data_IF_770040903433
#
_entry.id   IF_770040903433
#
_cell.length_a   1.000
_cell.length_b   1.000
_cell.length_c   1.000
_cell.angle_alpha   90.00
_cell.angle_beta   90.00
_cell.angle_gamma   90.00
#
_symmetry.space_group_name_H-M   'P 1'
#
loop_
_entity.id
_entity.type
_entity.pdbx_description
1 polymer ?
#
# COMPACT_ATOMS: atom_id res chain seq x y z
N UNK A 1 3.36 9.96 8.84
CA UNK A 1 4.32 8.72 9.97
C UNK A 1 3.92 7.18 9.14
N UNK A 2 4.46 6.52 9.71
CA UNK A 2 4.36 5.06 8.80
C UNK A 2 2.79 4.15 9.72
N UNK A 3 1.99 4.30 8.79
CA UNK A 3 0.65 3.59 9.32
C UNK A 3 0.23 2.13 8.96
N UNK A 4 0.05 1.45 9.55
CA UNK A 4 0.35 -0.25 9.41
C UNK A 4 -1.34 -0.74 8.69
N UNK A 5 -1.25 -1.79 8.07
CA UNK A 5 -2.88 -1.84 7.24
C UNK A 5 -2.44 -2.98 7.45
N UNK A 6 -3.91 -3.34 8.64
CA UNK A 6 -4.10 -4.56 8.77
C UNK A 6 -6.02 -5.08 9.05
N UNK A 7 -6.39 -4.08 7.92
CA UNK A 7 -7.69 -4.69 7.33
C UNK A 7 -7.76 -5.24 5.78
N UNK A 8 -8.46 -6.68 5.64
CA UNK A 8 -8.48 -7.17 5.09
C UNK A 8 -10.03 -6.38 4.10
N UNK A 9 -10.06 -6.21 2.72
CA UNK A 9 -11.51 -6.24 1.88
C UNK A 9 -11.38 -7.78 0.83
N UNK A 10 -10.22 -9.02 1.70
CA UNK A 10 -10.88 -10.18 0.55
C UNK A 10 -12.44 -10.57 0.88
N UNK A 11 -12.53 -11.22 -0.27
CA UNK A 11 -13.81 -11.98 -0.10
C UNK A 11 -13.08 -13.52 1.10
N UNK A 12 -14.44 -14.28 2.00
CA UNK A 12 -14.46 -15.22 3.05
C UNK A 12 -13.87 -16.07 2.64
N UNK A 13 -13.61 -16.70 1.13
CA UNK A 13 -13.09 -17.91 0.68
C UNK A 13 -11.47 -17.61 0.35
N UNK A 14 -10.44 -16.01 0.21
CA UNK A 14 -9.35 -16.24 0.51
C UNK A 14 -8.97 -16.06 1.80
N UNK A 15 -7.83 -15.92 1.77
CA UNK A 15 -6.54 -15.82 3.19
C UNK A 15 -7.02 -14.01 3.40
N UNK A 16 -6.79 -13.33 4.88
CA UNK A 16 -6.56 -11.83 4.73
C UNK A 16 -5.25 -11.94 4.47
N UNK A 17 -4.07 -12.54 4.66
CA UNK A 17 -2.63 -12.36 4.49
C UNK A 17 -2.57 -11.51 3.27
N UNK A 18 -1.76 -10.74 3.49
CA UNK A 18 -0.93 -10.06 4.66
C UNK A 18 -1.58 -9.08 5.99
N UNK A 19 -2.80 -8.71 5.39
CA UNK A 19 -3.39 -7.63 6.65
C UNK A 19 -4.16 -8.27 7.57
N UNK A 20 -2.81 -7.89 8.92
CA UNK A 20 -3.25 -8.91 10.05
C UNK A 20 -3.37 -10.47 10.45
N UNK A 21 -3.15 -10.88 8.87
CA UNK A 21 -2.68 -12.45 9.51
C UNK A 21 -1.54 -12.85 8.65
N UNK A 22 -1.23 -14.27 9.18
CA UNK A 22 -0.26 -15.06 8.49
C UNK A 22 -0.72 -16.12 7.49
N UNK A 23 0.38 -16.68 6.97
CA UNK A 23 0.17 -17.34 5.76
C UNK A 23 -0.11 -18.60 6.86
N UNK A 24 -1.73 -19.17 5.75
CA UNK A 24 -2.34 -20.45 6.66
C UNK A 24 -1.65 -21.53 6.71
N UNK A 25 -1.89 -22.64 7.37
CA UNK A 25 -1.60 -23.67 7.39
C UNK A 25 -1.93 -25.01 5.81
N UNK A 26 -0.37 -25.23 5.70
CA UNK A 26 -0.82 -25.96 4.05
C UNK A 26 -1.23 -25.34 3.31
N UNK A 27 -0.72 -23.65 3.00
CA UNK A 27 -0.49 -22.94 1.85
C UNK A 27 0.80 -22.63 1.60
N UNK A 28 1.11 -22.21 0.33
CA UNK A 28 1.98 -21.34 0.16
C UNK A 28 1.67 -19.99 -0.71
N UNK A 29 1.74 -18.90 -0.32
CA UNK A 29 1.40 -17.33 -0.97
C UNK A 29 2.28 -16.89 -1.70
N UNK A 30 2.35 -16.99 -2.77
CA UNK A 30 2.90 -16.10 -4.02
C UNK A 30 2.49 -14.86 -3.80
N UNK A 31 3.41 -13.81 -3.73
CA UNK A 31 3.43 -12.58 -4.03
C UNK A 31 3.65 -11.81 -5.47
N UNK A 32 2.80 -11.52 -6.33
CA UNK A 32 3.32 -11.52 -7.90
C UNK A 32 3.22 -9.86 -8.12
N UNK A 33 2.38 -9.28 -7.63
CA UNK A 33 2.75 -7.54 -8.00
C UNK A 33 1.40 -6.85 -6.91
N UNK A 34 1.52 -5.69 -6.78
CA UNK A 34 0.84 -4.31 -6.19
C UNK A 34 0.20 -3.62 -6.83
N UNK A 35 -1.36 -3.59 -6.21
CA UNK A 35 -1.88 -2.45 -6.99
C UNK A 35 -2.49 -1.54 -6.04
N UNK A 36 -2.27 -0.08 -6.17
CA UNK A 36 -2.43 1.05 -5.16
C UNK A 36 -2.39 2.09 -6.09
N UNK A 37 -2.50 3.59 -5.42
CA UNK A 37 -2.42 4.90 -5.69
C UNK A 37 -1.89 5.81 -5.08
N UNK A 38 -1.18 6.39 -5.24
CA UNK A 38 -0.51 7.68 -4.27
C UNK A 38 -1.73 8.58 -4.39
N UNK A 39 -1.79 9.24 -2.89
CA UNK A 39 -2.89 9.48 -2.48
C UNK A 39 -2.51 11.25 -1.74
N UNK A 40 -3.09 12.05 -2.27
CA UNK A 40 -3.14 13.75 -1.18
C UNK A 40 -4.29 14.29 -0.96
N UNK A 41 -4.78 14.73 0.21
CA UNK A 41 -5.85 15.40 0.63
C UNK A 41 -5.54 17.16 1.42
N UNK A 42 -6.39 17.67 0.75
CA UNK A 42 -6.06 18.95 1.32
C UNK A 42 -7.31 19.10 2.16
N UNK A 43 -7.56 20.25 3.04
CA UNK A 43 -8.99 20.51 3.51
C UNK A 43 -8.26 21.58 4.38
N UNK A 44 -9.68 21.85 5.14
CA UNK A 44 -9.78 23.23 6.15
C UNK A 44 -9.35 24.82 5.44
N UNK A 45 -10.16 25.27 3.98
CA UNK A 45 -9.68 26.01 3.17
C UNK A 45 -8.83 25.92 2.48
N UNK A 46 -8.24 24.75 1.97
CA UNK A 46 -7.23 24.57 1.20
C UNK A 46 -5.78 25.13 2.11
N UNK A 47 -5.58 24.83 3.11
CA UNK A 47 -4.48 24.98 4.23
C UNK A 47 -4.01 23.83 4.57
N UNK A 48 -4.53 23.26 5.21
CA UNK A 48 -3.86 21.60 5.40
C UNK A 48 -3.79 20.69 4.56
N UNK A 49 -2.44 19.85 3.86
CA UNK A 49 -2.23 19.59 3.24
C UNK A 49 -1.61 17.82 3.84
N UNK A 50 -1.92 16.55 3.65
CA UNK A 50 -0.92 15.55 4.25
C UNK A 50 -1.18 14.53 2.45
N UNK A 51 -0.27 13.74 2.65
CA UNK A 51 0.35 12.97 0.88
C UNK A 51 0.57 11.88 1.60
N UNK A 52 0.43 10.95 1.13
CA UNK A 52 1.51 9.71 0.40
C UNK A 52 2.73 9.57 -0.10
N UNK A 53 3.69 8.75 0.71
CA UNK A 53 5.01 9.40 0.16
C UNK A 53 5.81 7.46 -0.29
N UNK A 54 5.57 6.54 0.83
CA UNK A 54 6.15 5.63 0.70
C UNK A 54 5.28 4.13 0.62
N UNK A 55 5.35 3.18 -0.12
CA UNK A 55 4.86 2.11 0.48
C UNK A 55 6.20 0.62 0.75
N UNK A 56 5.83 0.30 2.45
CA UNK A 56 6.93 -0.26 2.87
C UNK A 56 6.21 -1.83 3.42
N UNK A 57 7.20 -2.71 2.93
CA UNK A 57 7.27 -3.86 2.76
C UNK A 57 8.21 -4.62 3.74
N UNK A 58 7.42 -5.18 5.26
CA UNK A 58 8.46 -5.61 6.69
C UNK A 58 8.05 -6.92 6.64
N UNK A 59 8.63 -8.01 6.31
CA UNK A 59 9.36 -9.34 6.47
C UNK A 59 9.57 -9.62 8.02
N UNK A 60 9.31 -9.95 8.88
CA UNK A 60 9.78 -9.97 10.06
C UNK A 60 10.71 -9.13 10.73
N UNK A 61 11.67 -8.80 10.33
CA UNK A 61 13.09 -7.37 10.84
C UNK A 61 13.07 -6.59 9.80
N UNK A 62 12.83 -7.51 8.68
CA UNK A 62 13.39 -6.71 7.27
C UNK A 62 12.39 -5.45 6.44
N UNK A 63 13.22 -4.71 6.05
CA UNK A 63 11.89 -3.69 5.16
C UNK A 63 12.74 -4.68 3.65
N UNK A 64 11.78 -4.58 2.77
CA UNK A 64 11.69 -5.09 1.65
C UNK A 64 12.14 -3.62 0.70
N UNK A 65 13.21 -4.09 -0.56
CA UNK A 65 12.90 -3.39 -1.67
C UNK A 65 13.49 -1.83 -1.95
N UNK A 66 14.44 -1.73 -0.53
CA UNK A 66 15.09 -0.60 -0.22
C UNK A 66 15.81 -0.68 0.47
N UNK A 67 17.35 -0.62 0.20
CA UNK A 67 18.83 -0.89 1.20
C UNK A 67 18.64 0.79 2.41
N UNK A 68 17.91 2.01 2.12
CA UNK A 68 17.64 2.83 2.95
C UNK A 68 16.23 2.73 3.87
N UNK A 69 15.52 1.15 3.62
CA UNK A 69 14.01 1.24 4.43
C UNK A 69 13.15 2.50 4.55
N UNK A 70 13.46 2.77 3.62
CA UNK A 70 12.27 3.90 3.41
C UNK A 70 10.94 2.78 2.76
N UNK A 71 11.64 2.20 1.62
CA UNK A 71 10.25 1.51 1.08
C UNK A 71 10.03 1.79 -0.33
N UNK A 72 8.88 1.54 -1.13
CA UNK A 72 9.00 1.81 -2.37
C UNK A 72 8.26 2.79 -2.85
N UNK A 73 8.14 3.91 -3.84
CA UNK A 73 8.25 5.48 -4.09
C UNK A 73 6.66 5.70 -3.96
N UNK A 74 5.91 6.04 -3.52
CA UNK A 74 4.47 6.42 -3.59
C UNK A 74 4.14 7.69 -2.92
N UNK A 75 4.76 9.03 -3.49
CA UNK A 75 4.56 10.13 -3.47
C UNK A 75 3.24 10.66 -3.71
N UNK A 76 2.31 11.13 -3.15
CA UNK A 76 1.15 12.07 -3.27
C UNK A 76 0.97 13.50 -3.54
N UNK A 77 0.13 14.16 -4.78
CA UNK A 77 0.22 15.13 -4.38
C UNK A 77 -0.97 15.82 -4.38
N UNK A 78 -1.40 16.64 -3.42
CA UNK A 78 -3.02 17.67 -2.93
C UNK A 78 -3.10 18.59 -3.19
N UNK A 79 -4.46 18.68 -3.63
CA UNK A 79 -5.01 19.68 -4.34
C UNK A 79 -4.69 20.67 -3.57
N UNK A 80 -4.87 21.73 -4.85
CA UNK A 80 -5.01 23.64 -4.04
C UNK A 80 -5.72 23.85 -3.69
N UNK A 81 -7.49 23.15 -3.57
CA UNK A 81 -9.10 23.29 -2.64
C UNK A 81 -8.92 21.90 -1.92
N UNK A 82 -9.75 22.18 -1.11
CA UNK A 82 -10.66 21.16 -0.38
C UNK A 82 -10.99 19.88 -0.62
N UNK A 83 -10.36 18.56 -1.23
CA UNK A 83 -10.39 17.38 -1.67
C UNK A 83 -9.23 16.79 -1.82
N UNK A 84 -9.44 15.75 -2.52
CA UNK A 84 -8.52 14.21 -2.59
C UNK A 84 -8.11 13.89 -4.39
N UNK A 85 -6.49 14.03 -4.14
CA UNK A 85 -6.00 13.92 -5.70
C UNK A 85 -5.59 12.32 -4.95
N UNK A 86 -6.14 11.19 -6.63
CA UNK A 86 -5.71 10.05 -6.28
C UNK A 86 -5.16 9.47 -7.62
N UNK A 87 -3.88 9.37 -7.63
CA UNK A 87 -3.01 8.77 -8.88
C UNK A 87 -2.24 10.09 -9.46
N UNK A 88 -2.26 11.36 -8.67
CA UNK A 88 -1.52 12.57 -9.56
C UNK A 88 -0.61 12.33 -9.32
N UNK A 89 0.44 11.91 -8.41
CA UNK A 89 1.36 12.24 -7.71
C UNK A 89 2.40 11.58 -8.54
N UNK A 90 3.60 10.80 -7.73
CA UNK A 90 4.50 10.36 -8.09
C UNK A 90 4.75 8.66 -7.29
N UNK A 91 4.39 7.64 -8.60
CA UNK A 91 4.47 6.60 -7.86
C UNK A 91 4.97 5.22 -9.04
N UNK A 92 5.80 4.51 -8.77
CA UNK A 92 6.23 3.26 -9.48
C UNK A 92 4.93 2.60 -9.42
N UNK A 93 4.06 2.35 -8.97
CA UNK A 93 2.67 1.30 -8.59
C UNK A 93 1.42 2.48 -9.23
N UNK A 94 0.55 1.54 -9.63
CA UNK A 94 -0.67 1.99 -10.48
C UNK A 94 -2.00 1.18 -9.87
N UNK A 95 -2.77 1.57 -9.74
CA UNK A 95 -4.07 1.01 -9.91
C UNK A 95 -4.83 0.55 -11.20
N UNK A 96 -4.51 0.83 -12.00
CA UNK A 96 -5.22 0.65 -13.82
C UNK A 96 -6.71 0.84 -13.67
N UNK A 97 -7.28 2.20 -12.94
CA UNK A 97 -8.35 2.89 -12.68
C UNK A 97 -8.77 3.88 -13.93
N UNK A 98 -10.00 4.37 -13.84
CA UNK A 98 -10.17 5.41 -14.45
C UNK A 98 -9.82 6.74 -13.98
N UNK A 99 -9.67 6.61 -12.45
CA UNK A 99 -8.69 7.94 -12.38
C UNK A 99 -7.03 7.63 -11.86
N UNK A 100 -6.62 6.47 -12.10
CA UNK A 100 -5.07 6.15 -12.14
C UNK A 100 -4.76 5.35 -12.98
N UNK A 101 -4.42 5.46 -14.54
CA UNK A 101 -4.07 4.85 -15.45
C UNK A 101 -2.77 3.78 -15.50
N UNK A 102 -1.96 4.32 -14.42
CA UNK A 102 -0.44 3.71 -14.02
C UNK A 102 -0.25 2.01 -14.27
N UNK A 103 0.11 1.44 -14.61
CA UNK A 103 -0.38 -0.34 -14.83
C UNK A 103 0.30 -0.52 -13.21
N UNK A 104 -0.04 -1.81 -13.10
CA UNK A 104 0.54 -2.52 -11.50
C UNK A 104 1.53 -2.84 -11.27
N UNK A 105 1.75 -2.67 -10.28
CA UNK A 105 3.86 -3.23 -9.93
C UNK A 105 3.96 -4.43 -10.34
N UNK A 106 4.51 -5.20 -11.17
CA UNK A 106 4.51 -6.70 -11.47
C UNK A 106 6.34 -7.19 -10.64
N UNK A 107 6.08 -7.89 -9.55
CA UNK A 107 7.25 -8.27 -9.61
C UNK A 107 8.65 -9.44 -10.58
N UNK A 108 9.77 -8.85 -11.19
CA UNK A 108 10.50 -10.19 -11.83
C UNK A 108 10.11 -11.25 -11.48
N UNK A 109 10.63 -12.15 -9.98
CA UNK A 109 10.34 -13.24 -9.29
C UNK A 109 9.08 -12.56 -8.10
N UNK A 110 8.34 -13.71 -8.16
CA UNK A 110 7.17 -13.83 -7.05
C UNK A 110 7.85 -13.48 -5.50
N UNK A 111 7.30 -13.33 -4.66
CA UNK A 111 8.29 -13.71 -3.18
C UNK A 111 6.99 -14.68 -2.84
N UNK A 112 7.85 -15.67 -2.18
CA UNK A 112 6.99 -16.93 -1.53
C UNK A 112 7.12 -16.40 -0.19
N UNK A 113 5.57 -17.15 0.07
CA UNK A 113 5.41 -17.08 1.73
C UNK A 113 4.99 -18.26 1.78
N UNK A 114 5.64 -19.14 3.05
CA UNK A 114 5.20 -20.67 3.52
C UNK A 114 4.37 -20.35 4.80
N UNK A 115 3.54 -21.76 5.13
CA UNK A 115 2.64 -21.53 6.18
C UNK A 115 3.52 -20.85 7.63
N UNK A 116 2.72 -20.11 8.47
CA UNK A 116 3.32 -19.39 9.85
C UNK A 116 3.73 -17.59 9.23
N UNK A 117 4.74 -17.46 8.18
CA UNK A 117 5.12 -16.42 7.82
C UNK A 117 4.05 -15.17 7.78
N UNK A 118 4.68 -14.04 7.99
CA UNK A 118 3.99 -12.60 8.00
C UNK A 118 4.45 -11.76 6.78
N UNK A 119 3.81 -10.75 6.44
CA UNK A 119 4.09 -9.79 5.74
C UNK A 119 3.62 -8.36 6.45
N UNK A 120 4.08 -7.23 6.54
CA UNK A 120 3.24 -5.86 7.28
C UNK A 120 3.72 -5.33 6.53
N UNK A 121 2.12 -4.28 5.81
CA UNK A 121 2.08 -3.59 5.10
C UNK A 121 2.05 -2.18 5.67
N UNK A 122 3.06 -1.02 5.78
CA UNK A 122 2.93 -0.04 6.01
C UNK A 122 2.72 1.22 4.88
N UNK A 123 2.09 2.42 5.24
CA UNK A 123 1.93 3.33 4.14
C UNK A 123 2.61 4.39 4.69
N UNK A 124 3.57 5.05 4.58
CA UNK A 124 4.29 6.24 5.10
C UNK A 124 3.28 7.54 4.18
N UNK A 125 2.90 8.29 5.52
CA UNK A 125 2.39 9.76 5.20
C UNK A 125 3.24 10.63 5.61
N UNK A 126 3.12 12.38 5.15
CA UNK A 126 3.82 13.39 5.27
C UNK A 126 2.79 14.67 5.44
N UNK A 127 3.26 15.07 6.16
CA UNK A 127 2.41 16.67 6.36
C UNK A 127 2.72 17.88 5.89
N UNK A 128 2.24 17.96 4.72
CA UNK A 128 3.02 19.03 3.48
C UNK A 128 2.66 20.41 4.07
N UNK A 129 1.60 20.67 4.34
CA UNK A 129 1.11 22.11 4.95
C UNK A 129 0.39 22.16 6.18
N UNK A 130 0.43 22.74 7.28
CA UNK A 130 -1.02 22.90 8.51
C UNK A 130 -0.81 21.29 9.29
N UNK A 131 -1.76 20.71 9.15
CA UNK A 131 -2.49 19.25 9.20
C UNK A 131 -3.68 18.78 8.79
N UNK A 132 -3.50 18.15 7.65
CA UNK A 132 -4.70 17.61 7.19
C UNK A 132 -4.58 16.08 8.16
N UNK A 133 -5.98 15.10 8.01
CA UNK A 133 -5.89 13.93 8.36
C UNK A 133 -6.47 12.74 7.25
N UNK A 134 -5.38 12.05 7.01
CA UNK A 134 -5.42 10.99 5.92
C UNK A 134 -5.64 10.10 6.50
N UNK A 135 -6.64 9.35 6.52
CA UNK A 135 -7.09 8.13 7.43
C UNK A 135 -6.34 6.74 6.56
N UNK A 136 -6.11 5.37 6.71
CA UNK A 136 -6.24 4.24 6.42
C UNK A 136 -7.13 3.86 5.51
N UNK A 137 -8.48 3.94 5.91
CA UNK A 137 -9.43 4.05 5.13
C UNK A 137 -9.61 4.80 3.55
N UNK A 138 -9.09 5.61 3.30
CA UNK A 138 -8.98 6.69 2.12
C UNK A 138 -7.79 5.93 1.11
N UNK A 139 -7.01 5.06 1.33
CA UNK A 139 -6.01 4.84 1.20
C UNK A 139 -6.17 3.17 0.74
N UNK A 140 -5.89 2.98 -0.18
CA UNK A 140 -6.57 1.03 -0.74
C UNK A 140 -4.97 1.22 -1.78
N UNK A 141 -4.36 -0.31 -1.11
CA UNK A 141 -2.81 -1.29 -1.20
C UNK A 141 -3.94 -2.59 -1.18
N UNK A 142 -3.76 -3.53 -2.69
CA UNK A 142 -4.15 -4.87 -3.35
C UNK A 142 -2.90 -4.75 -3.36
N UNK A 143 -2.98 -6.23 -3.43
CA UNK A 143 -1.52 -7.37 -3.99
C UNK A 143 -2.29 -8.66 -4.55
N UNK A 144 -1.32 -8.46 -5.99
CA UNK A 144 -1.93 -9.63 -6.57
C UNK A 144 -1.20 -10.85 -6.16
N UNK A 145 -1.80 -12.22 -5.49
CA UNK A 145 -1.42 -13.15 -4.88
C UNK A 145 -1.93 -14.48 -5.64
N UNK A 146 -1.18 -15.53 -5.61
CA UNK A 146 -1.31 -16.93 -5.70
C UNK A 146 -1.49 -17.78 -4.59
N UNK A 147 -2.42 -18.52 -4.56
CA UNK A 147 -2.50 -19.44 -3.01
C UNK A 147 -2.68 -20.38 -4.00
N UNK A 148 -1.49 -21.55 -3.11
CA UNK A 148 -1.54 -23.12 -3.94
C UNK A 148 -1.19 -24.03 -2.22
N UNK A 149 -2.11 -24.92 -2.30
CA UNK A 149 -2.09 -25.71 -1.19
C UNK A 149 -1.13 -26.48 -1.53
N UNK A 150 -0.24 -26.99 -0.07
CA UNK A 150 0.89 -28.06 -0.23
C UNK A 150 0.21 -29.06 0.76
#
# INVERSE_FOLDING_TARGET
GDNLYTTTQNPAEFPDFPYGETVPSGHVISLIGIIGSDFGKTSDSASNKQITKYLKFVKGREVLFDEDRYGIPMFGSAPSSDGSNIGEGYSLIGNYSDVDRREPFMFPTPLEFIAGEELNIYVTTDVTAGSANLSTDEVEIGLILRVRKV
#
